data_IF_603050433818
#
_entry.id   IF_603050433818
#
_cell.length_a   1.000
_cell.length_b   1.000
_cell.length_c   1.000
_cell.angle_alpha   90.00
_cell.angle_beta   90.00
_cell.angle_gamma   90.00
#
_symmetry.space_group_name_H-M   'P 1'
#
loop_
_entity.id
_entity.type
_entity.pdbx_description
1 polymer ?
#
# COMPACT_ATOMS: atom_id res chain seq x y z
N UNK A 1 14.43 11.77 4.84
CA UNK A 1 15.18 10.01 4.96
C UNK A 1 14.43 9.03 4.32
N UNK A 2 15.25 8.22 3.05
CA UNK A 2 14.66 7.05 2.53
C UNK A 2 14.64 5.86 3.62
N UNK A 3 13.36 5.16 3.96
CA UNK A 3 12.89 4.06 5.22
C UNK A 3 12.48 2.98 4.70
N UNK A 4 12.49 1.71 5.30
CA UNK A 4 11.82 0.99 5.31
C UNK A 4 10.92 0.48 6.26
N UNK A 5 10.06 1.02 6.44
CA UNK A 5 9.22 0.22 8.22
C UNK A 5 8.85 -1.29 7.83
N UNK A 6 8.96 -2.24 8.76
CA UNK A 6 8.49 -3.23 8.94
C UNK A 6 7.42 -3.35 9.99
N UNK A 7 5.86 -3.99 9.38
CA UNK A 7 5.26 -4.54 10.12
C UNK A 7 4.56 -5.83 10.00
N UNK A 8 4.02 -5.87 11.31
CA UNK A 8 3.26 -7.91 11.21
C UNK A 8 1.79 -7.58 10.56
N UNK A 9 1.56 -8.23 9.45
CA UNK A 9 0.16 -8.53 8.98
C UNK A 9 -0.45 -9.85 9.88
N UNK A 10 -1.78 -9.40 10.74
CA UNK A 10 -2.33 -10.35 11.37
C UNK A 10 -3.98 -10.73 11.06
N UNK A 11 -4.81 -11.52 10.96
CA UNK A 11 -6.15 -11.17 10.85
C UNK A 11 -6.74 -12.11 12.39
N UNK A 12 -7.36 -10.93 12.87
CA UNK A 12 -8.07 -11.27 14.18
C UNK A 12 -9.65 -11.82 14.19
N UNK A 13 -9.86 -12.62 14.61
CA UNK A 13 -10.53 -13.73 14.98
C UNK A 13 -11.56 -13.01 16.02
N UNK A 14 -12.86 -12.00 15.94
CA UNK A 14 -13.63 -11.85 17.16
C UNK A 14 -14.16 -12.66 17.96
N UNK A 15 -14.66 -14.23 16.82
CA UNK A 15 -14.98 -15.25 17.01
C UNK A 15 -14.51 -15.96 18.45
N UNK A 16 -13.18 -16.14 18.31
CA UNK A 16 -12.09 -16.56 18.86
C UNK A 16 -11.82 -16.14 20.32
N UNK A 17 -12.23 -16.69 21.37
CA UNK A 17 -12.21 -16.43 22.79
C UNK A 17 -11.02 -16.88 23.56
N UNK A 18 -9.89 -17.58 22.74
CA UNK A 18 -8.62 -18.04 23.38
C UNK A 18 -8.67 -17.19 24.13
N UNK A 19 -7.68 -18.15 25.66
CA UNK A 19 -7.31 -17.06 26.28
C UNK A 19 -5.54 -16.31 25.87
N UNK A 20 -5.15 -17.60 24.91
CA UNK A 20 -3.87 -17.58 23.85
C UNK A 20 -3.90 -16.00 23.30
N UNK A 21 -3.18 -15.01 23.33
CA UNK A 21 -3.60 -13.52 22.63
C UNK A 21 -3.16 -13.85 20.90
N UNK A 22 -2.23 -14.96 21.03
CA UNK A 22 -1.71 -15.81 19.29
C UNK A 22 -2.57 -16.75 18.72
N UNK A 23 -3.39 -17.51 19.20
CA UNK A 23 -4.50 -18.45 19.04
C UNK A 23 -5.32 -17.83 18.52
N UNK A 24 -6.32 -16.19 18.89
CA UNK A 24 -7.10 -15.21 18.76
C UNK A 24 -7.26 -14.64 17.43
N UNK A 25 -6.01 -14.81 16.70
CA UNK A 25 -5.65 -14.60 15.18
C UNK A 25 -5.93 -15.77 14.12
N UNK A 26 -6.32 -15.82 13.32
CA UNK A 26 -6.43 -16.89 11.90
C UNK A 26 -5.09 -16.79 11.41
N UNK A 27 -4.99 -17.95 10.57
CA UNK A 27 -3.95 -18.54 10.21
C UNK A 27 -4.40 -17.84 8.59
N UNK A 28 -2.78 -17.06 7.71
CA UNK A 28 -3.35 -16.09 7.08
C UNK A 28 -3.90 -16.70 5.59
N UNK A 29 -3.66 -18.10 5.13
CA UNK A 29 -4.18 -18.99 4.33
C UNK A 29 -5.49 -19.83 5.17
N UNK A 30 -6.20 -19.22 6.09
CA UNK A 30 -7.28 -19.83 6.18
C UNK A 30 -8.38 -18.65 7.13
N UNK A 31 -8.80 -18.11 6.76
CA UNK A 31 -9.65 -16.47 6.62
C UNK A 31 -10.83 -16.46 6.66
N UNK A 32 -11.88 -18.17 7.61
CA UNK A 32 -12.76 -18.41 7.10
C UNK A 32 -12.42 -19.61 5.78
N UNK A 33 -13.16 -18.65 4.48
CA UNK A 33 -13.11 -19.82 3.05
C UNK A 33 -11.96 -18.58 2.37
N UNK A 34 -11.40 -17.98 2.83
CA UNK A 34 -10.07 -17.20 2.42
C UNK A 34 -8.71 -17.15 2.68
N UNK A 35 -7.57 -16.79 1.11
CA UNK A 35 -6.63 -16.89 1.86
C UNK A 35 -6.09 -15.20 1.61
N UNK A 36 -5.24 -14.72 2.71
CA UNK A 36 -4.62 -13.49 2.63
C UNK A 36 -4.08 -13.05 1.37
N UNK A 37 -2.99 -13.90 1.43
CA UNK A 37 -2.45 -14.03 -0.18
C UNK A 37 -2.57 -13.43 -1.73
N UNK A 38 -3.41 -14.38 -1.78
CA UNK A 38 -4.45 -14.56 -2.46
C UNK A 38 -5.46 -13.41 -2.65
N UNK A 39 -6.05 -12.78 -1.95
CA UNK A 39 -6.97 -11.64 -1.40
C UNK A 39 -6.13 -10.04 -2.31
N UNK A 40 -4.60 -10.20 -1.48
CA UNK A 40 -3.86 -9.27 -1.73
C UNK A 40 -3.58 -8.72 -3.32
N UNK A 41 -3.36 -10.05 -3.59
CA UNK A 41 -2.75 -10.13 -5.13
C UNK A 41 -3.74 -9.58 -6.06
N UNK A 42 -4.95 -10.54 -5.73
CA UNK A 42 -5.87 -9.84 -6.68
C UNK A 42 -6.33 -8.37 -5.92
N UNK A 43 -6.30 -7.96 -5.11
CA UNK A 43 -6.67 -6.67 -5.27
C UNK A 43 -5.71 -5.38 -5.58
N UNK A 44 -4.25 -5.88 -5.50
CA UNK A 44 -3.29 -5.27 -5.76
C UNK A 44 -3.14 -5.52 -7.76
N UNK A 45 -3.57 -6.61 -8.27
CA UNK A 45 -3.38 -6.55 -9.47
C UNK A 45 -4.99 -6.19 -10.76
N UNK A 46 -6.30 -5.77 -9.64
CA UNK A 46 -7.07 -5.10 -10.21
C UNK A 46 -6.97 -4.06 -10.31
N UNK A 47 -6.10 -2.94 -9.54
CA UNK A 47 -6.02 -1.57 -9.62
C UNK A 47 -4.84 -0.90 -9.98
N UNK A 48 -4.26 -1.53 -11.40
CA UNK A 48 -3.35 -0.89 -11.88
C UNK A 48 -3.20 0.85 -12.49
N UNK A 49 -4.22 0.95 -13.12
CA UNK A 49 -4.86 2.62 -13.84
C UNK A 49 -4.75 3.34 -12.38
N UNK A 50 -4.85 4.59 -12.50
CA UNK A 50 -4.80 5.52 -11.70
C UNK A 50 -6.55 5.53 -11.48
N UNK A 51 -6.72 5.34 -10.34
CA UNK A 51 -8.45 5.41 -9.43
C UNK A 51 -8.42 6.43 -8.52
N UNK A 52 -9.76 7.08 -8.16
CA UNK A 52 -9.91 8.28 -7.62
C UNK A 52 -10.13 7.42 -6.38
N UNK A 53 -9.75 7.95 -5.12
CA UNK A 53 -10.85 8.13 -3.61
C UNK A 53 -11.16 9.46 -3.66
N UNK A 54 -12.08 9.72 -3.48
CA UNK A 54 -13.21 11.34 -3.92
C UNK A 54 -13.22 11.64 -2.51
N UNK A 55 -13.29 10.96 -1.45
CA UNK A 55 -13.71 11.21 -0.33
C UNK A 55 -11.96 12.25 0.49
N UNK A 56 -11.07 11.37 0.58
CA UNK A 56 -9.69 11.73 0.61
C UNK A 56 -8.97 12.50 -0.13
N UNK A 57 -9.39 12.78 -1.40
CA UNK A 57 -8.97 13.47 -2.21
C UNK A 57 -7.47 12.75 -2.98
N UNK A 58 -7.56 11.76 -3.24
CA UNK A 58 -6.51 10.59 -3.53
C UNK A 58 -6.58 10.45 -4.79
N UNK A 59 -5.43 9.67 -5.30
CA UNK A 59 -4.91 8.83 -6.00
C UNK A 59 -3.94 7.70 -6.39
N UNK A 60 -4.32 6.86 -6.65
CA UNK A 60 -3.51 6.24 -6.21
C UNK A 60 -3.65 4.90 -7.86
N UNK A 61 -2.09 4.09 -7.68
CA UNK A 61 -2.21 2.71 -8.70
C UNK A 61 -1.33 1.77 -8.05
N UNK A 62 -0.93 0.75 -8.39
CA UNK A 62 0.11 -0.15 -8.32
C UNK A 62 0.26 -0.44 -9.53
N UNK A 63 2.40 -0.44 -9.71
CA UNK A 63 2.57 -1.03 -10.87
C UNK A 63 4.57 -1.65 -10.91
N UNK A 64 4.70 -2.07 -11.45
CA UNK A 64 5.92 -2.64 -11.26
C UNK A 64 5.72 -4.11 -10.32
N UNK A 65 4.40 -4.37 -10.71
CA UNK A 65 4.16 -5.60 -9.34
C UNK A 65 5.00 -6.87 -9.42
N UNK A 66 5.48 -7.82 -9.00
CA UNK A 66 6.31 -9.14 -9.00
C UNK A 66 5.65 -9.91 -8.02
N UNK A 67 4.68 -10.91 -8.37
CA UNK A 67 4.15 -12.02 -7.62
C UNK A 67 4.85 -12.97 -7.66
N UNK A 68 5.04 -13.65 -6.49
CA UNK A 68 5.29 -15.32 -6.94
C UNK A 68 4.54 -16.40 -5.24
N UNK A 69 3.48 -16.64 -6.11
CA UNK A 69 2.32 -17.36 -5.06
C UNK A 69 3.09 -18.41 -4.94
N UNK A 70 3.85 -19.57 -4.97
CA UNK A 70 4.88 -20.38 -4.39
C UNK A 70 5.36 -19.97 -3.38
N UNK A 71 6.28 -18.86 -3.18
CA UNK A 71 7.18 -18.46 -2.28
C UNK A 71 6.17 -17.06 -1.29
N UNK A 72 4.72 -17.37 -1.58
CA UNK A 72 3.94 -16.23 -0.71
C UNK A 72 4.11 -14.82 -0.63
N UNK A 73 5.04 -14.48 -1.96
CA UNK A 73 6.08 -13.37 -1.90
C UNK A 73 5.03 -12.43 -2.73
N UNK A 74 4.63 -11.14 -2.57
CA UNK A 74 4.48 -9.96 -3.26
C UNK A 74 5.36 -8.72 -3.10
N UNK A 75 5.31 -7.98 -4.27
CA UNK A 75 6.15 -6.52 -4.54
C UNK A 75 6.25 -5.71 -5.16
N UNK A 76 6.47 -4.34 -5.18
CA UNK A 76 6.35 -3.60 -6.28
C UNK A 76 5.98 -2.04 -5.74
N UNK A 77 5.40 -1.22 -6.59
CA UNK A 77 5.53 0.04 -6.08
C UNK A 77 4.27 1.16 -6.10
N UNK A 78 3.36 1.54 -5.22
CA UNK A 78 2.24 1.91 -5.14
C UNK A 78 2.30 3.48 -5.55
N UNK A 79 2.10 4.26 -6.56
CA UNK A 79 1.51 5.64 -6.61
C UNK A 79 0.97 6.38 -6.54
N UNK A 80 0.69 7.04 -5.33
CA UNK A 80 -0.27 8.05 -4.48
C UNK A 80 0.01 9.04 -4.53
N UNK A 81 -0.85 9.87 -4.97
CA UNK A 81 -0.75 11.30 -4.92
C UNK A 81 -2.28 12.48 -4.62
N UNK A 82 -2.13 13.68 -4.52
CA UNK A 82 -3.15 14.22 -3.93
C UNK A 82 -3.53 15.60 -4.69
N UNK A 83 -5.13 15.24 -4.75
CA UNK A 83 -5.23 16.41 -6.12
C UNK A 83 -6.47 17.34 -5.55
N UNK A 84 -6.90 18.29 -5.89
CA UNK A 84 -8.32 19.28 -5.65
C UNK A 84 -7.70 20.73 -5.41
N UNK A 85 -6.34 20.91 -5.02
CA UNK A 85 -5.77 22.48 -4.62
C UNK A 85 -5.17 22.92 -6.20
N UNK A 86 -5.65 23.59 -6.82
CA UNK A 86 -4.75 24.54 -7.49
C UNK A 86 -3.38 25.10 -6.94
N UNK A 87 -2.61 25.04 -8.13
CA UNK A 87 -1.03 26.21 -7.38
C UNK A 87 -0.29 26.27 -8.61
N UNK A 88 0.31 26.92 -8.68
CA UNK A 88 1.65 27.21 -9.57
C UNK A 88 2.66 26.52 -9.44
N UNK A 89 3.15 25.88 -10.11
CA UNK A 89 4.68 25.71 -10.15
C UNK A 89 5.89 26.70 -10.97
N UNK A 90 6.26 27.05 -10.06
CA UNK A 90 7.51 28.32 -10.74
C UNK A 90 8.84 27.23 -10.46
N UNK A 91 9.83 27.74 -11.46
CA UNK A 91 11.08 27.37 -12.08
C UNK A 91 12.19 28.13 -11.02
N UNK A 92 12.98 27.51 -10.62
CA UNK A 92 13.85 28.09 -9.27
C UNK A 92 14.62 28.54 -9.75
N UNK A 93 15.41 27.99 -10.99
CA UNK A 93 16.02 28.52 -11.67
C UNK A 93 16.04 30.08 -11.95
N UNK A 94 15.10 30.46 -12.79
CA UNK A 94 14.59 31.64 -13.65
C UNK A 94 13.20 32.52 -12.91
N UNK A 95 13.02 31.99 -12.03
CA UNK A 95 11.71 32.24 -11.28
C UNK A 95 10.42 32.67 -12.03
N UNK A 96 10.37 31.71 -13.65
CA UNK A 96 9.13 31.50 -14.59
C UNK A 96 8.35 30.54 -13.92
N UNK A 97 6.99 30.89 -14.65
CA UNK A 97 5.87 29.95 -14.26
C UNK A 97 6.12 28.62 -15.17
N UNK A 98 6.63 27.35 -14.46
CA UNK A 98 6.62 25.80 -15.21
C UNK A 98 5.22 25.22 -15.52
N UNK A 99 4.47 25.56 -15.09
CA UNK A 99 2.70 24.30 -14.85
C UNK A 99 2.17 25.02 -13.75
N UNK A 100 0.79 25.20 -14.32
CA UNK A 100 -0.24 25.54 -13.37
C UNK A 100 -1.25 24.25 -13.15
N UNK A 101 -1.10 23.95 -11.74
CA UNK A 101 -1.74 22.48 -11.48
C UNK A 101 -3.45 23.12 -11.39
N UNK A 102 -3.88 22.49 -12.07
CA UNK A 102 -5.34 22.48 -11.94
C UNK A 102 -6.00 21.22 -10.69
N UNK A 103 -7.22 21.37 -10.53
CA UNK A 103 -8.01 20.63 -9.62
C UNK A 103 -8.20 19.04 -9.78
N UNK A 104 -8.07 18.81 -10.67
CA UNK A 104 -8.05 17.38 -11.48
C UNK A 104 -6.37 17.52 -11.45
N UNK A 105 -5.27 17.82 -11.57
CA UNK A 105 -4.50 17.68 -11.75
C UNK A 105 -3.61 16.69 -9.75
N UNK A 106 -2.46 15.78 -10.06
CA UNK A 106 -2.33 15.24 -8.42
C UNK A 106 -0.37 14.92 -9.04
N UNK A 107 -0.02 15.41 -7.50
CA UNK A 107 1.53 15.35 -7.38
C UNK A 107 1.19 14.07 -6.88
N UNK A 108 2.04 12.60 -7.71
CA UNK A 108 2.47 11.37 -7.36
C UNK A 108 3.47 11.11 -6.86
N UNK A 109 3.71 10.88 -5.55
CA UNK A 109 5.33 9.86 -4.81
C UNK A 109 4.46 8.55 -5.43
N UNK A 110 5.73 7.44 -5.50
CA UNK A 110 6.08 6.27 -5.50
C UNK A 110 6.56 5.58 -4.03
N UNK A 111 5.69 4.46 -3.00
CA UNK A 111 5.77 3.58 -2.23
C UNK A 111 6.61 2.77 -2.42
N UNK A 112 7.45 1.84 -2.28
CA UNK A 112 7.59 0.69 -2.38
C UNK A 112 6.59 -0.09 -1.69
N UNK A 113 6.18 -1.30 -1.96
CA UNK A 113 5.78 -2.22 -0.80
C UNK A 113 6.12 -3.44 -1.09
N UNK A 114 6.23 -4.36 0.02
CA UNK A 114 6.76 -5.90 0.09
C UNK A 114 5.71 -6.86 1.52
N UNK A 115 5.25 -7.65 0.25
CA UNK A 115 4.21 -8.52 1.46
C UNK A 115 5.00 -10.00 1.16
N UNK A 116 4.93 -10.64 3.01
CA UNK A 116 5.60 -12.07 2.66
C UNK A 116 4.41 -12.62 3.58
N UNK A 117 3.80 -13.46 3.46
CA UNK A 117 2.43 -14.55 3.94
C UNK A 117 2.71 -15.85 3.81
N UNK A 118 3.40 -16.24 4.71
CA UNK A 118 3.53 -17.93 4.67
C UNK A 118 2.44 -18.24 5.10
N UNK A 119 2.32 -19.45 4.40
CA UNK A 119 1.55 -20.72 4.57
C UNK A 119 1.46 -21.35 6.24
N UNK A 120 0.48 -21.67 6.73
CA UNK A 120 0.10 -22.34 8.66
C UNK A 120 0.81 -21.28 9.56
N UNK A 121 0.85 -20.05 9.04
CA UNK A 121 1.35 -19.13 10.30
C UNK A 121 -0.06 -17.79 10.39
N UNK A 122 -0.15 -17.39 11.49
CA UNK A 122 -1.06 -16.25 12.01
C UNK A 122 -0.14 -15.06 11.98
N UNK A 123 1.09 -14.81 11.10
CA UNK A 123 2.07 -13.60 11.35
C UNK A 123 2.58 -13.46 9.56
N UNK A 124 2.84 -12.34 9.20
CA UNK A 124 2.98 -12.21 7.97
C UNK A 124 3.80 -10.46 8.40
N UNK A 125 4.67 -10.72 7.12
CA UNK A 125 5.98 -9.16 7.19
C UNK A 125 5.18 -8.41 6.35
N UNK A 126 5.05 -7.42 6.42
CA UNK A 126 4.91 -6.04 5.58
C UNK A 126 6.24 -4.85 5.15
N UNK A 127 7.19 -4.87 4.39
CA UNK A 127 7.84 -3.57 4.10
C UNK A 127 7.43 -2.54 3.10
N UNK A 128 6.89 -0.88 4.27
CA UNK A 128 5.96 -0.20 3.61
C UNK A 128 7.50 0.90 3.77
N UNK A 129 7.43 1.16 2.37
CA UNK A 129 8.02 2.61 2.15
C UNK A 129 7.46 3.85 3.23
N UNK A 130 8.77 4.03 3.85
CA UNK A 130 8.31 5.12 4.95
C UNK A 130 9.02 6.19 4.32
N UNK A 131 8.07 7.90 4.16
CA UNK A 131 8.58 9.22 3.88
C UNK A 131 8.44 9.53 5.17
N UNK A 132 9.68 9.46 5.85
CA UNK A 132 9.79 10.31 6.85
C UNK A 132 10.08 11.90 6.69
N UNK A 133 8.97 12.56 6.52
CA UNK A 133 9.30 14.43 6.41
C UNK A 133 10.14 14.55 7.63
N UNK A 134 11.06 15.20 7.13
CA UNK A 134 11.71 15.41 8.39
C UNK A 134 11.32 16.53 9.45
N UNK A 135 11.49 16.62 10.96
CA UNK A 135 10.41 17.19 11.73
C UNK A 135 10.35 18.65 11.37
#
# INVERSE_FOLDING_TARGET
MYSLAPYFIRCYNKNNESKNVEERYDFLNRIGQYDLFSLLEQFILLHKDFEKIDDSKETYKFHHVTSKPKERFISGWMSLGHYGIKNDIINTDDNQLAFSKEENHADVKNYYFRFYIPLESRKGICLLYAYKKDG
#
